data_IF_366985814851
#
_entry.id   IF_366985814851
#
_cell.length_a   1.000
_cell.length_b   1.000
_cell.length_c   1.000
_cell.angle_alpha   90.00
_cell.angle_beta   90.00
_cell.angle_gamma   90.00
#
_symmetry.space_group_name_H-M   'P 1'
#
loop_
_entity.id
_entity.type
_entity.pdbx_description
1 polymer ?
#
# COMPACT_ATOMS: atom_id res chain seq x y z
N UNK A 1 71.22 -42.34 6.85
CA UNK A 1 69.84 -42.35 6.78
C UNK A 1 70.07 -42.63 5.13
N UNK A 2 69.15 -44.24 4.60
CA UNK A 2 69.05 -43.95 3.25
C UNK A 2 68.11 -42.93 2.26
N UNK A 3 68.37 -42.13 1.57
CA UNK A 3 67.64 -41.48 0.85
C UNK A 3 66.69 -42.18 -0.46
N UNK A 4 65.45 -42.19 -0.38
CA UNK A 4 64.88 -42.87 -1.13
C UNK A 4 64.18 -41.97 -2.59
N UNK A 5 65.00 -42.11 -3.64
CA UNK A 5 64.65 -40.88 -4.99
C UNK A 5 63.31 -41.84 -5.44
N UNK A 6 62.32 -40.85 -4.71
CA UNK A 6 61.03 -41.41 -5.59
C UNK A 6 60.62 -41.37 -6.99
N UNK A 7 61.45 -40.72 -7.88
CA UNK A 7 61.42 -40.52 -9.21
C UNK A 7 59.92 -39.51 -9.72
N UNK A 8 60.22 -38.94 -10.29
CA UNK A 8 58.93 -37.90 -11.23
C UNK A 8 57.87 -39.02 -11.13
N UNK A 9 56.94 -38.75 -10.75
CA UNK A 9 55.63 -39.30 -10.83
C UNK A 9 55.41 -38.79 -12.18
N UNK A 10 55.40 -39.51 -12.94
CA UNK A 10 54.00 -38.86 -14.39
C UNK A 10 53.42 -39.15 -14.92
N UNK A 11 51.85 -39.01 -14.34
CA UNK A 11 50.93 -39.23 -15.21
C UNK A 11 50.70 -39.14 -16.53
N UNK A 12 50.27 -40.21 -17.52
CA UNK A 12 50.35 -40.07 -18.90
C UNK A 12 49.04 -39.97 -19.39
N UNK A 13 48.44 -38.63 -19.35
CA UNK A 13 47.01 -38.54 -19.85
C UNK A 13 46.91 -39.09 -21.42
N UNK A 14 45.74 -39.80 -21.38
CA UNK A 14 45.04 -40.37 -22.22
C UNK A 14 43.75 -40.36 -23.07
N UNK A 15 43.48 -39.33 -22.66
CA UNK A 15 42.01 -38.55 -23.29
C UNK A 15 40.59 -39.22 -22.87
N UNK A 16 39.94 -39.52 -23.64
CA UNK A 16 38.73 -40.06 -23.30
C UNK A 16 38.66 -41.31 -23.31
N UNK A 17 38.39 -42.60 -22.64
CA UNK A 17 38.45 -43.43 -22.05
C UNK A 17 37.87 -44.44 -23.67
N UNK A 18 38.56 -45.59 -23.70
CA UNK A 18 38.37 -46.42 -25.08
C UNK A 18 38.40 -47.88 -24.38
N UNK A 19 37.08 -49.09 -24.92
CA UNK A 19 37.43 -50.20 -24.56
C UNK A 19 38.21 -51.16 -25.70
N UNK A 20 38.45 -50.01 -26.13
CA UNK A 20 39.58 -51.12 -27.76
C UNK A 20 41.19 -50.73 -26.99
N UNK A 21 41.58 -49.79 -26.12
CA UNK A 21 42.73 -49.23 -25.81
C UNK A 21 43.55 -50.20 -24.66
N UNK A 22 44.64 -50.67 -25.05
CA UNK A 22 45.05 -51.27 -23.37
C UNK A 22 45.74 -49.65 -22.78
N UNK A 23 45.86 -49.87 -21.54
CA UNK A 23 46.14 -49.13 -20.81
C UNK A 23 47.36 -49.73 -19.37
N UNK A 24 48.48 -48.83 -19.25
CA UNK A 24 49.01 -49.52 -18.28
C UNK A 24 49.16 -48.58 -17.33
N UNK A 25 50.05 -48.85 -16.16
CA UNK A 25 49.73 -48.44 -15.13
C UNK A 25 50.05 -46.67 -15.15
N UNK A 26 49.35 -46.12 -13.84
CA UNK A 26 49.72 -44.15 -14.26
C UNK A 26 49.29 -43.68 -15.42
N UNK A 27 48.45 -44.42 -16.56
CA UNK A 27 47.57 -43.78 -17.44
C UNK A 27 46.40 -43.24 -16.68
N UNK A 28 45.97 -42.30 -17.39
CA UNK A 28 44.92 -41.16 -16.72
C UNK A 28 43.69 -41.22 -17.88
N UNK A 29 42.29 -41.45 -17.97
CA UNK A 29 41.33 -41.52 -18.96
C UNK A 29 40.53 -40.49 -17.95
N UNK A 30 39.82 -40.20 -19.09
CA UNK A 30 38.32 -39.36 -18.40
C UNK A 30 37.31 -40.47 -19.28
N UNK A 31 36.25 -40.65 -18.08
CA UNK A 31 35.34 -41.58 -18.40
C UNK A 31 34.12 -41.25 -17.49
N UNK A 32 32.99 -40.41 -18.40
CA UNK A 32 31.90 -39.92 -17.99
C UNK A 32 32.23 -38.41 -16.95
N UNK A 33 32.83 -37.54 -17.11
CA UNK A 33 33.07 -36.34 -16.53
C UNK A 33 33.93 -36.84 -15.39
N UNK A 34 34.89 -38.00 -14.93
CA UNK A 34 35.71 -38.14 -13.93
C UNK A 34 36.64 -38.59 -14.44
N UNK A 35 37.96 -38.48 -13.72
CA UNK A 35 39.13 -38.42 -14.13
C UNK A 35 39.55 -40.34 -13.25
N UNK A 36 40.23 -41.10 -14.09
CA UNK A 36 40.49 -42.14 -13.25
C UNK A 36 41.81 -42.40 -13.75
N UNK A 37 42.42 -43.10 -13.00
CA UNK A 37 44.13 -43.44 -13.15
C UNK A 37 44.34 -44.99 -12.91
N UNK A 38 44.91 -45.87 -14.16
CA UNK A 38 44.90 -46.98 -14.00
C UNK A 38 46.52 -47.79 -13.32
N UNK A 39 45.39 -48.59 -12.13
CA UNK A 39 46.63 -48.94 -11.45
C UNK A 39 47.03 -50.60 -11.50
N UNK A 40 46.47 -51.42 -12.41
CA UNK A 40 46.71 -52.02 -13.19
C UNK A 40 46.28 -52.42 -14.66
N UNK A 41 47.53 -52.85 -15.16
CA UNK A 41 47.17 -53.17 -16.83
C UNK A 41 46.16 -53.55 -17.17
N UNK A 42 44.90 -52.79 -17.76
CA UNK A 42 44.26 -53.30 -18.82
C UNK A 42 43.49 -52.93 -20.16
N UNK A 43 42.89 -53.83 -20.40
CA UNK A 43 42.14 -53.59 -21.94
C UNK A 43 40.86 -53.94 -21.49
N UNK A 44 39.60 -53.17 -22.06
CA UNK A 44 38.39 -53.70 -22.44
C UNK A 44 37.51 -53.27 -20.72
N UNK A 45 38.54 -53.28 -19.65
CA UNK A 45 37.33 -52.76 -18.44
C UNK A 45 37.22 -51.43 -17.95
N UNK A 46 35.78 -51.12 -17.70
CA UNK A 46 35.83 -50.14 -17.50
C UNK A 46 36.57 -48.96 -16.40
N UNK A 47 36.72 -47.92 -16.30
CA UNK A 47 37.25 -47.25 -15.61
C UNK A 47 36.60 -46.83 -14.22
N UNK A 48 35.21 -47.44 -14.01
CA UNK A 48 34.64 -47.50 -12.83
C UNK A 48 34.73 -48.91 -12.01
N UNK A 49 35.65 -49.98 -12.38
CA UNK A 49 36.26 -51.19 -12.08
C UNK A 49 37.07 -50.82 -11.21
N UNK A 50 37.16 -50.94 -9.90
CA UNK A 50 38.21 -50.45 -9.08
C UNK A 50 39.29 -51.43 -8.73
N UNK A 51 39.37 -52.60 -9.67
CA UNK A 51 40.49 -53.63 -9.66
C UNK A 51 41.35 -53.22 -10.40
N UNK A 52 40.98 -52.15 -11.48
CA UNK A 52 42.01 -51.45 -12.50
C UNK A 52 42.52 -50.56 -12.47
N UNK A 53 41.51 -49.57 -11.91
CA UNK A 53 41.16 -47.83 -12.03
C UNK A 53 41.28 -47.39 -10.75
N UNK A 54 41.66 -46.75 -10.16
CA UNK A 54 41.02 -45.70 -9.10
C UNK A 54 40.69 -44.66 -9.43
N UNK A 55 39.71 -43.59 -8.81
CA UNK A 55 39.14 -42.25 -9.27
C UNK A 55 40.38 -41.29 -8.90
N UNK A 56 40.45 -40.55 -9.81
CA UNK A 56 41.63 -39.16 -9.57
C UNK A 56 40.93 -38.24 -9.13
N UNK A 57 39.32 -37.92 -10.05
CA UNK A 57 38.59 -36.27 -9.84
C UNK A 57 37.61 -37.28 -9.99
N UNK A 58 36.74 -37.10 -9.29
CA UNK A 58 34.88 -37.20 -9.44
C UNK A 58 34.14 -36.05 -10.60
N UNK A 59 33.28 -36.57 -11.49
CA UNK A 59 32.75 -35.62 -11.80
C UNK A 59 31.97 -35.03 -10.70
N UNK A 60 32.59 -33.98 -10.80
CA UNK A 60 31.24 -32.27 -10.33
C UNK A 60 29.59 -32.61 -10.06
N UNK A 61 28.83 -32.95 -9.05
CA UNK A 61 27.21 -32.80 -9.40
C UNK A 61 26.89 -31.48 -10.26
N UNK A 62 26.15 -31.63 -11.02
CA UNK A 62 25.80 -30.19 -11.92
C UNK A 62 25.04 -29.19 -10.63
N UNK A 63 25.76 -28.23 -10.44
CA UNK A 63 24.89 -26.89 -9.74
C UNK A 63 23.61 -27.13 -10.45
N UNK A 64 22.82 -26.62 -9.38
CA UNK A 64 21.59 -26.16 -9.89
C UNK A 64 21.50 -25.30 -10.99
N UNK A 65 21.34 -25.66 -12.15
CA UNK A 65 21.35 -24.74 -13.29
C UNK A 65 19.97 -23.84 -12.67
N UNK A 66 20.30 -22.61 -12.89
CA UNK A 66 19.23 -21.73 -12.47
C UNK A 66 18.55 -21.44 -14.30
N UNK A 67 18.94 -21.22 -15.29
CA UNK A 67 18.33 -21.36 -16.04
C UNK A 67 17.16 -22.17 -16.71
N UNK A 68 16.87 -23.74 -15.62
CA UNK A 68 16.20 -24.26 -15.62
C UNK A 68 14.96 -24.09 -14.75
N UNK A 69 15.33 -23.50 -13.71
CA UNK A 69 14.71 -23.13 -12.45
C UNK A 69 14.03 -21.57 -13.26
N UNK A 70 14.50 -20.56 -13.47
CA UNK A 70 14.33 -19.08 -13.62
C UNK A 70 13.85 -19.37 -14.81
N UNK A 71 12.54 -19.49 -15.52
CA UNK A 71 12.16 -19.76 -16.91
C UNK A 71 11.39 -18.20 -17.44
N UNK A 72 11.00 -17.60 -16.98
CA UNK A 72 10.58 -16.30 -17.39
C UNK A 72 10.94 -14.92 -16.68
N UNK A 73 10.38 -13.75 -17.36
CA UNK A 73 11.41 -12.49 -17.32
C UNK A 73 10.25 -11.70 -15.78
N UNK A 74 11.74 -11.78 -14.85
CA UNK A 74 10.91 -11.19 -13.70
C UNK A 74 10.50 -12.43 -12.56
N UNK A 75 11.23 -13.56 -12.81
CA UNK A 75 10.97 -14.52 -12.04
C UNK A 75 12.23 -14.18 -11.24
N UNK A 76 11.89 -14.80 -9.86
CA UNK A 76 13.22 -14.55 -8.60
C UNK A 76 13.37 -16.15 -8.39
N UNK A 77 14.58 -16.42 -7.69
CA UNK A 77 14.93 -17.30 -7.11
C UNK A 77 15.10 -17.36 -5.71
N UNK A 78 14.40 -18.56 -4.79
CA UNK A 78 14.58 -18.13 -3.22
C UNK A 78 15.53 -19.83 -2.58
N UNK A 79 15.18 -20.17 -1.29
CA UNK A 79 15.18 -20.95 -0.99
C UNK A 79 14.52 -21.36 0.02
N UNK A 80 14.08 -22.60 -0.06
CA UNK A 80 13.12 -23.21 0.66
C UNK A 80 13.77 -24.44 2.09
N UNK A 81 12.60 -25.29 2.58
CA UNK A 81 13.53 -26.27 3.26
C UNK A 81 14.27 -27.45 2.42
N UNK A 82 13.46 -27.30 1.03
CA UNK A 82 13.72 -28.36 0.03
C UNK A 82 14.96 -28.12 -0.93
N UNK A 83 15.48 -26.41 -0.89
CA UNK A 83 16.79 -26.06 -1.95
C UNK A 83 16.13 -24.59 -2.33
N UNK A 84 16.91 -24.66 -3.63
CA UNK A 84 16.09 -23.55 -4.43
C UNK A 84 15.07 -23.40 -5.28
N UNK A 85 14.20 -22.54 -4.84
CA UNK A 85 12.89 -22.69 -5.79
C UNK A 85 12.68 -21.31 -6.48
N UNK A 86 11.82 -21.15 -7.73
CA UNK A 86 11.45 -19.93 -8.37
C UNK A 86 9.63 -19.06 -7.56
N UNK A 87 9.87 -18.32 -7.72
CA UNK A 87 9.06 -17.44 -7.45
C UNK A 87 8.75 -16.83 -8.65
N UNK A 88 7.47 -16.79 -9.50
CA UNK A 88 7.34 -16.60 -10.58
C UNK A 88 7.24 -15.01 -10.64
N UNK A 89 7.11 -13.97 -11.43
CA UNK A 89 6.71 -13.13 -11.67
C UNK A 89 5.72 -12.27 -11.01
N UNK A 90 5.89 -11.63 -9.98
CA UNK A 90 4.48 -10.78 -9.47
C UNK A 90 3.58 -9.64 -10.79
N UNK A 91 2.48 -9.56 -10.72
CA UNK A 91 1.36 -8.38 -11.23
C UNK A 91 1.90 -6.65 -11.04
N UNK A 92 1.38 -5.95 -11.68
CA UNK A 92 1.62 -4.48 -11.72
C UNK A 92 1.28 -4.04 -10.28
N UNK A 93 2.23 -3.44 -9.10
CA UNK A 93 1.65 -2.82 -8.22
C UNK A 93 1.81 -3.51 -6.81
N UNK A 94 2.52 -5.49 -6.88
CA UNK A 94 2.37 -6.07 -5.91
C UNK A 94 4.30 -5.70 -5.69
N UNK A 95 4.41 -5.94 -4.48
CA UNK A 95 5.79 -5.93 -3.68
C UNK A 95 6.11 -7.12 -2.68
N UNK A 96 7.60 -7.71 -3.21
CA UNK A 96 8.20 -8.58 -2.26
C UNK A 96 7.87 -9.01 -1.27
N UNK A 97 7.13 -9.50 -0.21
CA UNK A 97 6.80 -9.65 1.18
C UNK A 97 7.49 -10.94 1.81
N UNK A 98 7.62 -10.67 2.66
CA UNK A 98 8.42 -11.90 3.74
C UNK A 98 7.49 -12.12 4.24
N UNK A 99 7.74 -13.55 5.08
CA UNK A 99 6.36 -14.25 5.71
C UNK A 99 7.38 -14.31 7.06
N UNK A 100 8.23 -13.81 7.34
CA UNK A 100 9.23 -14.01 8.50
C UNK A 100 9.79 -15.18 8.55
N UNK A 101 11.04 -15.57 9.54
CA UNK A 101 11.79 -16.67 9.59
C UNK A 101 11.28 -17.72 9.23
N UNK A 102 11.63 -19.11 8.07
CA UNK A 102 10.97 -19.88 8.01
C UNK A 102 9.85 -20.12 7.14
N UNK A 103 9.36 -18.99 6.93
CA UNK A 103 8.37 -18.76 5.48
C UNK A 103 8.80 -18.52 4.03
N UNK A 104 8.40 -18.71 3.00
CA UNK A 104 8.41 -18.39 1.53
C UNK A 104 8.51 -17.13 1.35
N UNK A 105 9.08 -16.22 0.54
CA UNK A 105 8.74 -15.46 0.27
C UNK A 105 7.46 -15.57 -0.71
N UNK A 106 6.59 -14.05 -0.62
CA UNK A 106 5.66 -14.30 -1.70
C UNK A 106 5.06 -12.76 -2.03
N UNK A 107 4.23 -12.59 -3.34
CA UNK A 107 4.20 -11.21 -4.04
C UNK A 107 2.65 -11.33 -3.11
N UNK A 108 2.95 -9.54 -2.30
CA UNK A 108 1.53 -8.95 -1.75
C UNK A 108 1.58 -7.49 -2.30
N UNK A 109 0.55 -6.95 -2.25
CA UNK A 109 -0.07 -5.61 -2.33
C UNK A 109 0.06 -5.00 -1.41
N UNK A 110 1.02 -3.41 -1.48
CA UNK A 110 0.81 -2.83 -0.41
C UNK A 110 -0.59 -2.17 0.02
N UNK A 111 -1.13 -2.64 0.84
CA UNK A 111 -2.45 -2.24 1.67
C UNK A 111 -2.34 -1.18 2.69
N UNK A 112 -2.73 0.56 1.85
CA UNK A 112 -2.45 1.36 2.62
C UNK A 112 -3.93 1.24 3.92
N UNK A 113 -3.83 1.13 5.38
CA UNK A 113 -4.86 1.18 5.98
C UNK A 113 -6.05 2.00 5.34
N UNK A 114 -5.57 3.23 5.22
CA UNK A 114 -6.29 3.87 4.63
C UNK A 114 -7.05 3.76 2.79
N UNK A 115 -8.39 3.57 2.78
CA UNK A 115 -8.99 3.47 1.06
C UNK A 115 -9.58 4.35 0.80
N UNK A 116 -9.51 4.58 -0.39
CA UNK A 116 -10.38 5.67 -1.00
C UNK A 116 -11.16 4.98 -1.25
N UNK A 117 -12.66 5.26 -0.75
CA UNK A 117 -14.43 5.14 -0.62
C UNK A 117 -15.09 5.59 -2.05
N UNK A 118 -14.62 6.86 -2.27
CA UNK A 118 -14.97 7.57 -3.45
C UNK A 118 -14.46 9.32 -3.72
N UNK A 119 -14.63 9.84 -4.78
CA UNK A 119 -14.59 11.15 -5.49
C UNK A 119 -15.33 11.68 -5.92
N UNK A 120 -16.03 12.99 -6.20
CA UNK A 120 -16.43 13.48 -6.53
C UNK A 120 -15.92 15.29 -7.08
N UNK A 121 -16.20 15.21 -8.00
CA UNK A 121 -15.22 16.22 -9.02
C UNK A 121 -17.01 17.23 -9.12
N UNK A 122 -17.20 18.45 -8.59
CA UNK A 122 -18.40 18.87 -8.28
C UNK A 122 -18.36 19.72 -9.38
N UNK A 123 -19.30 19.77 -10.19
CA UNK A 123 -19.43 20.76 -10.85
C UNK A 123 -21.26 21.72 -10.79
N UNK A 124 -21.61 22.48 -10.13
CA UNK A 124 -23.00 22.98 -10.03
C UNK A 124 -23.64 22.42 -9.26
N UNK A 125 -23.52 21.81 -8.15
CA UNK A 125 -24.67 21.10 -7.66
C UNK A 125 -24.82 21.84 -6.00
N UNK A 126 -25.75 21.58 -5.65
CA UNK A 126 -26.02 22.02 -3.90
C UNK A 126 -25.73 20.94 -3.29
N UNK A 127 -25.59 20.04 -3.65
CA UNK A 127 -25.32 19.00 -2.55
C UNK A 127 -23.97 17.89 -3.55
N UNK A 128 -22.75 17.51 -2.31
CA UNK A 128 -21.80 16.52 -3.07
C UNK A 128 -22.12 15.64 -1.95
N UNK A 129 -22.67 14.37 -2.62
CA UNK A 129 -22.94 13.27 -1.77
C UNK A 129 -22.18 11.95 -1.81
N UNK A 130 -21.79 11.07 -0.70
CA UNK A 130 -21.19 9.64 -0.39
C UNK A 130 -21.92 9.16 -0.17
N UNK A 131 -22.92 8.45 -0.67
CA UNK A 131 -23.67 7.52 -0.23
C UNK A 131 -23.95 6.07 -0.50
N UNK A 132 -24.04 5.28 1.18
CA UNK A 132 -23.90 3.96 1.29
C UNK A 132 -21.96 3.47 0.97
N UNK A 133 -21.29 4.32 1.34
CA UNK A 133 -19.49 4.35 1.01
C UNK A 133 -19.10 3.77 2.09
N UNK A 134 -19.55 4.00 3.28
CA UNK A 134 -19.39 3.70 5.03
C UNK A 134 -19.64 2.20 5.20
N UNK A 135 -19.14 1.59 5.51
CA UNK A 135 -19.26 0.34 5.97
C UNK A 135 -18.93 0.02 7.38
N UNK A 136 -19.52 -0.72 7.65
CA UNK A 136 -18.89 -1.61 9.01
C UNK A 136 -17.24 -1.63 8.84
N UNK A 137 -16.26 -1.86 7.84
CA UNK A 137 -15.14 -2.74 7.64
C UNK A 137 -14.17 -0.97 8.35
N UNK A 138 -14.85 0.15 8.09
CA UNK A 138 -14.02 1.04 8.66
C UNK A 138 -14.03 1.79 9.88
N UNK A 139 -13.43 2.03 10.75
CA UNK A 139 -13.26 2.49 12.11
C UNK A 139 -13.68 4.00 12.18
N UNK A 140 -12.72 4.66 11.05
CA UNK A 140 -12.87 6.43 11.15
C UNK A 140 -13.08 6.59 9.20
N UNK A 141 -13.76 7.56 9.29
CA UNK A 141 -13.59 8.51 8.41
C UNK A 141 -12.96 9.49 7.72
N UNK A 142 -12.41 10.45 6.93
CA UNK A 142 -11.75 11.18 6.30
C UNK A 142 -12.60 12.00 5.01
N UNK A 143 -13.15 12.73 5.30
CA UNK A 143 -13.34 14.08 4.00
C UNK A 143 -12.13 15.02 3.50
N UNK A 144 -11.61 15.18 2.43
CA UNK A 144 -11.06 16.45 1.71
C UNK A 144 -12.04 17.21 0.94
N UNK A 145 -11.61 18.41 1.10
CA UNK A 145 -12.07 19.07 -0.32
C UNK A 145 -11.24 20.06 -0.86
N UNK A 146 -11.35 20.11 -1.91
CA UNK A 146 -9.83 20.80 -2.82
C UNK A 146 -10.05 21.68 -3.57
N UNK A 147 -10.14 23.09 -3.24
CA UNK A 147 -10.55 24.41 -4.48
C UNK A 147 -12.01 24.64 -4.67
N UNK A 148 -12.65 24.26 -3.04
CA UNK A 148 -14.35 24.51 -2.96
C UNK A 148 -14.60 25.85 -3.40
N UNK A 149 -15.32 26.27 -4.60
CA UNK A 149 -15.85 27.41 -4.79
C UNK A 149 -17.47 27.39 -4.57
N UNK A 150 -18.00 28.19 -4.23
CA UNK A 150 -19.82 28.31 -3.89
C UNK A 150 -20.36 29.43 -5.26
N UNK A 151 -21.32 28.84 -5.66
CA UNK A 151 -21.93 30.21 -6.62
C UNK A 151 -22.42 31.33 -6.04
N UNK A 152 -22.75 31.43 -4.89
CA UNK A 152 -23.26 32.54 -4.10
C UNK A 152 -22.35 33.75 -3.71
N UNK A 153 -22.57 34.74 -4.50
CA UNK A 153 -22.09 36.74 -4.16
C UNK A 153 -22.02 36.55 -2.78
N UNK A 154 -23.23 35.75 -1.80
CA UNK A 154 -23.44 36.27 -0.61
C UNK A 154 -22.58 35.38 0.13
N UNK A 155 -22.11 35.41 1.50
CA UNK A 155 -22.40 34.43 2.82
C UNK A 155 -23.29 33.72 2.48
N UNK A 156 -22.26 32.60 2.73
CA UNK A 156 -23.64 31.02 2.52
C UNK A 156 -22.71 29.95 3.41
N UNK A 157 -23.21 29.48 4.32
CA UNK A 157 -22.80 28.20 4.97
C UNK A 157 -23.01 27.21 4.67
N UNK A 158 -21.58 26.46 4.44
CA UNK A 158 -21.65 25.11 4.08
C UNK A 158 -21.10 24.10 5.18
N UNK A 159 -21.99 22.99 5.25
CA UNK A 159 -22.34 22.18 6.23
C UNK A 159 -22.28 20.67 5.87
N UNK A 160 -21.72 19.92 6.45
CA UNK A 160 -21.96 18.93 6.91
C UNK A 160 -23.19 17.83 7.42
N UNK A 161 -23.36 17.15 6.68
CA UNK A 161 -24.83 15.65 6.92
C UNK A 161 -24.57 14.71 7.26
N UNK A 162 -24.61 14.13 7.77
CA UNK A 162 -24.43 12.60 8.73
C UNK A 162 -25.52 11.70 7.90
N UNK A 163 -26.00 10.45 7.02
CA UNK A 163 -26.60 10.02 6.45
C UNK A 163 -26.36 8.32 7.11
N UNK A 164 -27.81 7.79 7.41
CA UNK A 164 -27.90 6.73 8.17
C UNK A 164 -29.12 5.74 6.95
N UNK A 165 -28.86 4.35 7.28
CA UNK A 165 -29.74 3.07 6.48
C UNK A 165 -29.23 3.11 5.41
N UNK A 166 -29.72 2.15 4.37
CA UNK A 166 -29.26 1.52 3.52
C UNK A 166 -30.19 2.40 2.15
N UNK A 167 -30.97 3.39 2.43
CA UNK A 167 -31.72 4.68 1.67
C UNK A 167 -31.28 5.71 2.52
N UNK A 168 -30.40 6.64 2.48
CA UNK A 168 -29.69 7.17 3.51
C UNK A 168 -31.06 8.49 3.71
N UNK A 169 -31.16 8.49 4.85
CA UNK A 169 -31.90 9.15 5.28
C UNK A 169 -30.30 10.40 6.17
N UNK A 170 -30.56 11.66 5.10
CA UNK A 170 -29.51 12.65 6.09
C UNK A 170 -30.31 13.47 7.47
N UNK A 171 -29.73 13.36 8.67
CA UNK A 171 -30.15 14.40 9.39
C UNK A 171 -29.98 16.05 9.55
N UNK A 172 -31.18 16.92 9.55
CA UNK A 172 -31.19 18.16 8.90
C UNK A 172 -31.38 18.87 10.54
N UNK A 173 -31.25 18.63 11.54
CA UNK A 173 -31.29 18.92 12.47
C UNK A 173 -30.54 18.40 14.04
N UNK A 174 -30.55 19.12 14.62
CA UNK A 174 -29.92 18.62 16.33
C UNK A 174 -28.09 18.28 15.90
N UNK A 175 -27.53 19.52 15.47
CA UNK A 175 -25.96 19.55 15.19
C UNK A 175 -25.61 20.61 16.48
N UNK A 176 -24.30 20.13 16.79
CA UNK A 176 -24.05 20.99 17.59
C UNK A 176 -22.02 21.48 17.22
N UNK A 177 -21.83 22.50 16.83
CA UNK A 177 -20.37 22.94 16.53
C UNK A 177 -19.90 23.68 17.14
N UNK A 178 -18.44 23.78 17.24
CA UNK A 178 -17.40 24.66 17.86
C UNK A 178 -16.67 25.12 16.88
N UNK A 179 -15.95 26.32 16.54
CA UNK A 179 -14.26 26.54 15.69
C UNK A 179 -14.03 27.99 16.12
N UNK A 180 -12.91 27.78 16.08
CA UNK A 180 -11.95 29.00 16.22
C UNK A 180 -11.20 29.50 15.15
N UNK A 181 -11.25 30.90 14.51
CA UNK A 181 -10.52 31.39 13.45
C UNK A 181 -9.39 31.90 13.75
N UNK A 182 -8.40 31.79 13.31
CA UNK A 182 -7.24 32.56 13.28
C UNK A 182 -7.14 32.92 11.57
N UNK A 183 -6.85 34.35 12.07
CA UNK A 183 -7.38 35.31 10.96
C UNK A 183 -6.31 36.40 10.26
N UNK A 184 -5.84 35.88 10.12
CA UNK A 184 -4.51 37.19 9.20
C UNK A 184 -5.17 38.01 8.16
N UNK A 185 -5.30 39.27 8.26
CA UNK A 185 -5.39 40.30 7.42
C UNK A 185 -3.72 40.75 7.59
N UNK A 186 -3.15 40.85 6.53
CA UNK A 186 -1.98 41.55 6.47
C UNK A 186 -1.11 42.98 7.21
N UNK A 187 -2.27 42.85 8.17
CA UNK A 187 -1.73 43.93 9.86
C UNK A 187 -2.30 44.31 10.80
N UNK A 188 -3.04 42.98 11.14
CA UNK A 188 -3.48 42.50 12.38
C UNK A 188 -3.61 41.13 12.37
N UNK A 189 -3.10 40.41 13.39
CA UNK A 189 -3.33 38.90 13.76
C UNK A 189 -5.03 38.94 14.50
N UNK A 190 -5.73 38.49 14.67
CA UNK A 190 -7.59 38.42 15.06
C UNK A 190 -7.68 37.11 15.48
N UNK A 191 -8.03 36.58 16.63
CA UNK A 191 -8.13 35.36 17.18
C UNK A 191 -9.74 35.69 17.63
N UNK A 192 -10.69 34.55 16.98
CA UNK A 192 -11.95 34.73 17.23
C UNK A 192 -12.44 33.57 17.56
N UNK A 193 -13.19 33.19 18.55
CA UNK A 193 -13.50 31.45 18.98
C UNK A 193 -15.28 32.33 18.41
N UNK A 194 -15.66 31.57 18.07
CA UNK A 194 -17.20 31.39 17.51
C UNK A 194 -17.60 30.22 17.35
N UNK A 195 -19.24 29.92 17.72
CA UNK A 195 -19.73 28.52 17.73
C UNK A 195 -20.70 28.68 18.19
N UNK A 196 -22.02 27.65 17.38
CA UNK A 196 -23.11 27.07 18.12
C UNK A 196 -23.86 26.12 19.10
N UNK A 197 -24.22 26.24 19.72
CA UNK A 197 -24.57 25.42 21.03
C UNK A 197 -25.57 25.14 21.03
N UNK A 198 -26.93 25.58 20.28
CA UNK A 198 -27.76 25.59 19.98
C UNK A 198 -28.55 24.23 19.98
N UNK A 199 -27.62 23.39 18.85
CA UNK A 199 -27.90 22.17 18.86
C UNK A 199 -29.07 22.08 17.57
N UNK A 200 -29.82 23.12 17.31
CA UNK A 200 -30.76 23.74 16.04
C UNK A 200 -30.19 23.43 14.19
N UNK A 201 -28.98 23.64 14.72
CA UNK A 201 -28.26 23.56 13.33
C UNK A 201 -28.46 22.51 12.36
N UNK A 202 -28.94 22.70 10.68
CA UNK A 202 -29.31 21.57 10.09
C UNK A 202 -27.86 20.98 9.70
N UNK A 203 -26.91 21.12 9.98
CA UNK A 203 -25.61 20.14 9.94
C UNK A 203 -24.26 20.86 10.68
N UNK A 204 -23.48 20.07 10.72
CA UNK A 204 -21.97 20.74 11.02
C UNK A 204 -21.52 21.94 10.27
N UNK A 205 -21.03 22.68 10.80
CA UNK A 205 -21.14 24.47 9.93
C UNK A 205 -19.29 24.12 10.12
N UNK A 206 -19.16 23.89 8.41
CA UNK A 206 -17.99 24.10 8.51
C UNK A 206 -17.81 25.71 7.90
N UNK A 207 -17.18 26.48 9.14
CA UNK A 207 -17.13 27.77 8.47
C UNK A 207 -16.74 28.27 7.17
N UNK A 208 -17.30 28.60 7.16
CA UNK A 208 -17.02 29.65 5.57
C UNK A 208 -17.20 31.01 5.67
N UNK A 209 -16.46 31.89 5.73
CA UNK A 209 -16.82 33.19 5.11
C UNK A 209 -16.38 33.93 3.56
N UNK A 210 -17.46 34.02 2.56
CA UNK A 210 -16.78 33.83 1.47
C UNK A 210 -17.51 34.88 0.78
N UNK A 211 -17.18 35.17 0.08
CA UNK A 211 -17.32 36.29 -1.62
C UNK A 211 -16.57 35.28 -2.40
N UNK A 212 -17.24 34.39 -3.18
CA UNK A 212 -16.82 33.22 -4.16
C UNK A 212 -15.95 34.56 -5.76
N UNK A 213 -15.72 36.05 -5.59
CA UNK A 213 -15.04 35.86 -6.35
C UNK A 213 -13.61 35.94 -6.51
N UNK A 214 -13.08 35.41 -5.55
CA UNK A 214 -11.91 35.26 -5.76
C UNK A 214 -10.85 34.27 -6.34
N UNK A 215 -10.19 34.41 -6.73
CA UNK A 215 -9.00 33.41 -7.36
C UNK A 215 -8.73 32.33 -6.44
N UNK A 216 -8.85 32.90 -5.30
CA UNK A 216 -8.47 31.03 -3.87
C UNK A 216 -9.80 30.28 -3.63
N UNK A 217 -9.51 29.13 -3.58
CA UNK A 217 -11.05 28.03 -3.58
C UNK A 217 -10.40 27.93 -1.71
N UNK A 218 -11.51 27.49 -1.64
CA UNK A 218 -11.47 27.00 0.12
C UNK A 218 -10.97 25.38 0.40
N UNK A 219 -10.18 25.02 0.77
CA UNK A 219 -9.59 23.33 1.16
C UNK A 219 -9.43 23.13 2.63
N UNK A 220 -10.31 21.52 2.37
CA UNK A 220 -10.76 21.29 4.03
C UNK A 220 -10.28 19.55 4.42
N UNK A 221 -9.96 19.56 5.47
CA UNK A 221 -9.86 18.12 5.88
C UNK A 221 -10.59 18.17 7.27
N UNK A 222 -11.96 16.40 6.98
CA UNK A 222 -12.62 16.37 7.73
C UNK A 222 -12.29 14.73 8.58
N UNK A 223 -12.14 14.79 9.99
CA UNK A 223 -12.28 13.24 10.29
C UNK A 223 -13.45 13.14 11.31
N UNK A 224 -14.17 11.58 11.03
CA UNK A 224 -15.57 11.57 11.96
C UNK A 224 -15.16 10.46 12.45
N UNK A 225 -15.30 10.19 13.79
CA UNK A 225 -15.17 9.58 15.17
C UNK A 225 -16.24 8.53 15.43
N UNK A 226 -16.16 7.50 15.49
CA UNK A 226 -17.71 6.95 16.31
C UNK A 226 -18.36 6.24 15.06
N UNK A 227 -17.91 5.79 14.38
CA UNK A 227 -18.97 6.08 12.56
C UNK A 227 -19.82 4.22 13.00
N UNK A 228 -18.82 3.40 13.56
CA UNK A 228 -19.76 2.22 13.78
C UNK A 228 -20.86 2.00 15.28
N UNK A 229 -20.58 3.25 15.75
CA UNK A 229 -21.50 2.98 17.11
C UNK A 229 -23.21 3.05 16.33
N UNK A 230 -23.56 2.40 17.48
CA UNK A 230 -25.10 1.95 17.77
C UNK A 230 -25.69 2.04 18.84
N UNK A 231 -24.55 2.77 19.79
CA UNK A 231 -25.32 2.44 21.43
C UNK A 231 -24.76 4.20 22.50
N UNK A 232 -24.97 4.77 22.13
CA UNK A 232 -25.03 6.17 23.24
C UNK A 232 -23.89 6.89 22.57
N UNK A 233 -23.02 6.55 21.60
CA UNK A 233 -22.07 7.61 20.95
C UNK A 233 -22.25 8.12 20.09
N UNK A 234 -21.86 9.59 19.94
CA UNK A 234 -22.15 10.71 19.31
C UNK A 234 -21.04 10.58 17.85
N UNK A 235 -21.41 10.34 16.74
CA UNK A 235 -20.59 10.87 15.79
C UNK A 235 -20.00 12.26 16.34
N UNK A 236 -18.63 12.19 16.45
CA UNK A 236 -17.84 13.39 16.50
C UNK A 236 -16.81 13.31 15.35
N UNK A 237 -16.91 14.74 14.89
CA UNK A 237 -16.34 15.57 13.82
C UNK A 237 -15.11 16.46 13.92
N UNK A 238 -14.24 16.00 13.69
CA UNK A 238 -13.42 16.90 13.37
C UNK A 238 -12.68 17.73 12.53
N UNK A 239 -11.93 18.73 12.09
CA UNK A 239 -11.69 19.44 10.98
C UNK A 239 -10.64 20.40 10.68
N UNK A 240 -10.36 20.53 9.42
CA UNK A 240 -9.55 21.84 9.49
C UNK A 240 -9.66 22.32 8.24
N UNK A 241 -9.97 23.52 8.11
CA UNK A 241 -9.91 24.29 6.44
C UNK A 241 -9.03 25.47 6.49
N UNK A 242 -8.86 26.08 5.14
CA UNK A 242 -8.20 27.54 4.70
C UNK A 242 -8.79 27.44 3.50
N UNK A 243 -8.97 28.84 4.03
CA UNK A 243 -9.63 29.78 2.55
C UNK A 243 -8.94 31.15 1.98
N UNK A 244 -8.79 31.64 0.99
CA UNK A 244 -8.22 32.95 0.51
C UNK A 244 -9.51 33.60 0.49
N UNK A 245 -9.68 34.76 0.63
CA UNK A 245 -10.37 35.81 0.60
C UNK A 245 -9.85 36.77 -0.81
N UNK A 246 -10.90 37.41 -1.29
CA UNK A 246 -10.51 38.32 -2.59
C UNK A 246 -9.67 39.40 -2.21
N UNK A 247 -9.26 39.29 -0.47
CA UNK A 247 -9.06 40.73 -0.27
C UNK A 247 -7.36 39.41 0.07
N UNK A 248 -5.97 40.00 0.14
CA UNK A 248 -5.08 38.87 0.54
C UNK A 248 -5.15 38.22 2.13
N UNK A 249 -6.59 37.62 2.49
CA UNK A 249 -6.72 37.54 3.68
C UNK A 249 -6.40 36.06 3.95
N UNK A 250 -6.11 35.39 5.11
CA UNK A 250 -5.75 33.81 4.84
C UNK A 250 -6.91 33.40 6.18
N UNK A 251 -7.57 32.58 6.48
CA UNK A 251 -8.02 32.47 7.16
C UNK A 251 -8.16 30.32 7.38
N UNK A 252 -7.31 30.35 8.39
CA UNK A 252 -6.72 28.66 8.70
C UNK A 252 -8.18 28.79 10.17
N UNK A 253 -9.10 27.75 10.28
CA UNK A 253 -9.95 27.42 11.27
C UNK A 253 -9.75 26.07 11.23
N UNK A 254 -9.80 25.90 12.58
CA UNK A 254 -9.96 24.57 13.31
C UNK A 254 -11.55 24.50 13.84
N UNK A 255 -12.20 23.56 14.10
CA UNK A 255 -13.82 23.03 13.98
C UNK A 255 -13.77 21.84 14.61
N UNK A 256 -15.04 21.68 15.56
CA UNK A 256 -15.49 20.18 15.83
C UNK A 256 -16.77 20.26 16.00
N UNK A 257 -17.48 18.93 15.86
CA UNK A 257 -18.95 18.78 16.08
C UNK A 257 -19.33 17.76 15.90
N UNK A 258 -20.44 17.52 16.50
CA UNK A 258 -21.55 16.21 16.65
C UNK A 258 -22.68 16.55 16.44
N UNK A 259 -23.43 15.05 16.26
CA UNK A 259 -24.85 15.34 16.13
C UNK A 259 -25.85 14.64 17.28
N UNK A 260 -26.76 15.61 18.09
CA UNK A 260 -27.55 15.19 18.69
C UNK A 260 -28.64 14.47 18.89
N UNK A 261 -28.77 13.95 17.01
CA UNK A 261 -29.87 13.39 16.60
C UNK A 261 -29.52 11.91 17.44
N UNK A 262 -31.19 11.32 17.17
CA UNK A 262 -31.36 9.96 18.35
C UNK A 262 -30.77 8.93 17.12
N UNK A 263 -30.90 9.65 15.64
CA UNK A 263 -30.71 8.55 14.56
C UNK A 263 -28.69 8.30 14.35
N UNK A 264 -28.27 9.44 14.92
CA UNK A 264 -27.26 9.46 14.77
C UNK A 264 -26.30 8.80 16.16
N UNK A 265 -26.82 8.51 17.31
CA UNK A 265 -26.42 7.44 18.23
C UNK A 265 -27.03 6.47 18.45
N UNK A 266 -28.01 5.70 17.43
CA UNK A 266 -28.49 4.85 17.44
C UNK A 266 -27.95 3.72 16.19
N UNK A 267 -27.59 4.39 15.28
CA UNK A 267 -27.06 3.81 13.96
C UNK A 267 -25.73 4.05 13.45
N UNK A 268 -25.44 2.98 13.11
CA UNK A 268 -24.34 3.23 11.70
C UNK A 268 -24.44 4.37 11.21
N UNK A 269 -23.14 4.92 10.86
CA UNK A 269 -22.90 5.65 9.82
C UNK A 269 -22.89 5.27 8.44
N UNK A 270 -23.59 5.27 7.08
CA UNK A 270 -23.58 5.09 5.75
C UNK A 270 -22.92 5.85 5.09
N UNK A 271 -23.54 7.16 4.78
CA UNK A 271 -23.32 8.05 4.22
C UNK A 271 -23.16 9.52 4.75
N UNK A 272 -22.37 10.71 3.97
CA UNK A 272 -22.07 11.88 4.12
C UNK A 272 -22.62 12.93 2.95
N UNK A 273 -23.10 14.06 3.33
CA UNK A 273 -23.62 14.72 2.39
C UNK A 273 -23.34 16.54 2.22
N UNK A 274 -22.29 16.89 1.89
CA UNK A 274 -22.30 18.15 2.06
C UNK A 274 -22.98 19.10 1.26
N UNK A 275 -23.42 20.30 2.02
CA UNK A 275 -23.93 21.23 1.04
C UNK A 275 -23.94 22.91 1.26
N UNK A 276 -24.47 23.19 0.73
CA UNK A 276 -24.41 24.84 0.67
C UNK A 276 -25.67 25.63 0.99
N UNK A 277 -25.72 26.30 2.35
CA UNK A 277 -27.12 26.77 2.44
C UNK A 277 -27.59 27.95 1.33
N UNK A 278 -27.03 28.35 0.84
CA UNK A 278 -27.45 29.73 -0.53
C UNK A 278 -27.02 29.41 -2.04
N UNK A 279 -26.66 28.29 -2.37
CA UNK A 279 -26.55 27.70 -4.01
C UNK A 279 -25.91 26.66 -3.66
N UNK A 280 -25.39 26.58 -5.42
CA UNK A 280 -24.80 25.68 -5.70
C UNK A 280 -23.16 25.51 -5.17
N UNK A 281 -22.63 24.71 -5.08
CA UNK A 281 -21.14 24.31 -4.75
C UNK A 281 -20.72 24.51 -6.70
N UNK A 282 -19.74 25.43 -6.69
CA UNK A 282 -19.84 25.98 -8.15
C UNK A 282 -18.46 24.76 -8.95
N UNK A 283 -17.44 24.75 -7.89
CA UNK A 283 -16.69 24.23 -8.26
C UNK A 283 -15.72 23.70 -7.10
N UNK A 284 -15.24 22.19 -7.19
CA UNK A 284 -14.13 21.74 -6.17
C UNK A 284 -14.40 19.75 -6.66
N UNK A 285 -13.19 19.42 -5.71
CA UNK A 285 -13.10 17.77 -5.46
C UNK A 285 -13.14 17.57 -4.60
N UNK A 286 -14.03 16.97 -4.22
CA UNK A 286 -14.25 16.16 -2.46
C UNK A 286 -13.81 14.70 -2.85
N UNK A 287 -13.19 14.01 -1.83
CA UNK A 287 -12.72 13.34 -2.04
C UNK A 287 -12.99 12.21 -0.24
N UNK A 288 -13.23 10.86 -0.58
CA UNK A 288 -13.32 10.27 0.72
C UNK A 288 -12.80 9.17 0.99
N UNK A 289 -12.10 8.70 2.17
CA UNK A 289 -11.47 7.66 2.76
C UNK A 289 -11.67 7.17 3.86
N UNK A 290 -11.86 5.89 3.83
CA UNK A 290 -12.17 4.83 5.57
C UNK A 290 -10.71 4.44 5.70
N UNK A 291 -10.49 4.21 6.88
CA UNK A 291 -9.58 3.70 8.03
C UNK A 291 -9.93 2.45 8.24
N UNK A 292 -9.54 1.27 7.36
CA UNK A 292 -9.69 -0.43 8.41
C UNK A 292 -9.67 -0.68 9.93
#
# INVERSE_FOLDING_TARGET
>A
MATVNLGSIKFKWKGTYSGATAYTVDDVVEYNGSSYICKLASTGNLPTNTTYFDVMSSAGTNGTDLTTTLTTQGDLVYRDGSGLQRLGAGVAGQVLQTGGAGANPSWGTVSSDWVKLGSVDNTQSQYVSFDNLITSDYRIVKAFGDGIKTASSTNSDFYLQLGYGSTPTYTTANYSWVGGDIYTNMSSTVDTTWGDYSGSDSGIRLPFNYNNTAAGGTSFEITIFNINSTSGLNKQVFGKKMSINSTPNWSVIEFAGWSNNTDSINNALTSIRFYNSAGDVYNGKFTLYGLK
#
